data_IF_866436614431
#
_entry.id   IF_866436614431
#
_cell.length_a   1.000
_cell.length_b   1.000
_cell.length_c   1.000
_cell.angle_alpha   90.00
_cell.angle_beta   90.00
_cell.angle_gamma   90.00
#
_symmetry.space_group_name_H-M   'P 1'
#
loop_
_entity.id
_entity.type
_entity.pdbx_description
1 polymer ?
#
# COMPACT_ATOMS: atom_id res chain seq x y z
N UNK A 1 -1.78 34.29 29.22
CA UNK A 1 -1.76 33.20 29.95
C UNK A 1 -0.46 32.41 29.39
N UNK A 2 0.42 32.46 30.34
CA UNK A 2 0.94 31.11 30.06
C UNK A 2 0.30 29.72 30.65
N UNK A 3 0.16 29.17 29.79
CA UNK A 3 -0.14 27.46 30.05
C UNK A 3 1.12 26.56 30.80
N UNK A 4 0.98 26.65 32.17
CA UNK A 4 1.73 25.30 32.83
C UNK A 4 1.42 24.08 32.45
N UNK A 5 2.49 22.98 31.51
CA UNK A 5 2.14 21.69 30.92
C UNK A 5 2.64 21.16 32.33
N UNK A 6 1.38 20.23 33.00
CA UNK A 6 1.54 19.53 34.38
C UNK A 6 2.41 18.11 33.29
N UNK A 7 3.08 17.63 34.84
CA UNK A 7 3.61 15.91 34.23
C UNK A 7 2.13 15.16 33.70
N UNK A 8 0.49 15.87 34.23
CA UNK A 8 -0.15 14.80 33.43
C UNK A 8 -0.96 15.52 32.22
N UNK A 9 -0.24 16.42 31.69
CA UNK A 9 -0.91 16.84 30.29
C UNK A 9 -0.01 16.47 29.26
N UNK A 10 1.48 15.93 29.51
CA UNK A 10 2.34 14.80 28.56
C UNK A 10 1.93 13.42 28.37
N UNK A 11 1.11 13.27 29.38
CA UNK A 11 0.21 11.73 29.18
C UNK A 11 -1.14 12.32 28.04
N UNK A 12 -0.84 13.27 27.86
CA UNK A 12 -2.15 13.05 26.78
C UNK A 12 -1.42 13.68 25.48
N UNK A 13 -0.40 14.94 25.72
CA UNK A 13 -0.08 15.47 24.18
C UNK A 13 1.47 14.86 23.79
N UNK A 14 2.09 13.60 24.42
CA UNK A 14 3.23 12.83 23.43
C UNK A 14 1.86 11.95 23.03
N UNK A 15 1.30 11.31 23.10
CA UNK A 15 0.69 10.32 22.41
C UNK A 15 -0.52 11.36 21.12
N UNK A 16 -0.76 11.97 21.53
CA UNK A 16 -1.20 12.78 20.59
C UNK A 16 -0.20 13.77 19.22
N UNK A 17 0.89 14.08 19.76
CA UNK A 17 1.90 14.36 18.73
C UNK A 17 2.71 12.82 18.06
N UNK A 18 2.51 12.02 18.72
CA UNK A 18 2.96 10.97 18.11
C UNK A 18 1.91 10.65 17.00
N UNK A 19 0.64 10.58 17.19
CA UNK A 19 -0.41 10.06 16.19
C UNK A 19 -0.63 11.09 15.09
N UNK A 20 -0.46 12.41 15.51
CA UNK A 20 -0.06 13.55 14.50
C UNK A 20 0.88 13.30 13.45
N UNK A 21 1.86 12.94 14.15
CA UNK A 21 3.03 12.41 13.47
C UNK A 21 2.78 11.78 12.29
N UNK A 22 2.08 10.46 12.50
CA UNK A 22 1.97 9.31 11.91
C UNK A 22 0.27 9.54 10.97
N UNK A 23 -0.06 10.06 11.31
CA UNK A 23 -1.31 10.80 10.40
C UNK A 23 -0.79 11.47 9.43
N UNK A 24 -0.06 12.02 9.58
CA UNK A 24 1.00 13.29 8.14
C UNK A 24 1.29 12.51 7.58
N UNK A 25 2.10 11.26 8.13
CA UNK A 25 2.71 10.02 7.14
C UNK A 25 1.78 9.56 6.46
N UNK A 26 1.35 9.32 6.81
CA UNK A 26 0.22 7.74 6.36
C UNK A 26 -0.97 8.62 5.57
N UNK A 27 -1.07 10.11 5.51
CA UNK A 27 -2.02 10.86 4.79
C UNK A 27 -1.28 11.52 3.72
N UNK A 28 -1.77 11.52 2.51
CA UNK A 28 -1.46 12.14 1.40
C UNK A 28 -2.19 14.19 1.48
N UNK A 29 -1.41 14.83 2.43
CA UNK A 29 -1.36 16.17 2.37
C UNK A 29 -0.80 16.94 1.45
N UNK A 30 -0.67 16.41 0.43
CA UNK A 30 -0.57 17.22 -1.04
C UNK A 30 -1.75 17.50 -2.33
N UNK A 31 -2.88 16.64 -1.67
CA UNK A 31 -3.76 16.59 -2.64
C UNK A 31 -3.62 15.64 -3.62
N UNK A 32 -4.42 16.27 -4.88
CA UNK A 32 -4.42 15.34 -6.04
C UNK A 32 -3.01 15.61 -6.92
N UNK A 33 -2.61 14.46 -7.80
CA UNK A 33 -1.98 15.23 -8.57
C UNK A 33 -1.78 16.68 -9.96
N UNK A 34 -0.86 17.51 -9.72
CA UNK A 34 -1.07 18.68 -10.57
C UNK A 34 -0.81 18.44 -12.21
N UNK A 35 -1.11 18.78 -13.01
CA UNK A 35 -0.90 18.81 -14.56
C UNK A 35 0.04 18.36 -14.56
N UNK A 36 1.36 19.50 -14.39
CA UNK A 36 2.66 19.53 -14.27
C UNK A 36 3.30 17.84 -13.75
N UNK A 37 2.31 17.53 -12.67
CA UNK A 37 3.25 16.42 -12.27
C UNK A 37 2.94 15.13 -12.96
N UNK A 38 1.57 15.59 -13.52
CA UNK A 38 0.99 14.30 -14.17
C UNK A 38 1.74 13.99 -15.91
N UNK A 39 1.94 15.33 -16.24
CA UNK A 39 2.91 15.28 -17.71
C UNK A 39 4.52 15.18 -17.56
N UNK A 40 5.09 15.42 -16.13
CA UNK A 40 6.38 14.76 -15.87
C UNK A 40 6.38 13.42 -15.47
N UNK A 41 5.22 12.60 -15.31
CA UNK A 41 5.40 11.17 -15.34
C UNK A 41 5.21 10.60 -16.49
N UNK A 42 4.16 11.24 -17.35
CA UNK A 42 4.00 10.77 -18.94
C UNK A 42 5.14 10.55 -19.36
N UNK A 43 6.31 11.92 -19.79
CA UNK A 43 7.94 12.00 -20.45
C UNK A 43 8.65 10.70 -19.45
N UNK A 44 8.10 10.27 -18.23
CA UNK A 44 9.29 9.05 -17.95
C UNK A 44 8.89 8.22 -18.25
N UNK A 45 7.34 7.73 -18.36
CA UNK A 45 6.69 6.87 -19.25
C UNK A 45 7.32 6.17 -20.63
N UNK A 46 7.41 7.59 -21.21
CA UNK A 46 7.55 8.02 -22.39
C UNK A 46 9.49 7.39 -22.48
N UNK A 47 9.89 8.00 -21.71
CA UNK A 47 11.24 7.63 -21.81
C UNK A 47 11.55 6.04 -21.29
N UNK A 48 10.56 5.65 -20.74
CA UNK A 48 10.89 3.98 -19.67
C UNK A 48 10.75 3.21 -20.85
N UNK A 49 9.69 3.37 -22.25
CA UNK A 49 9.07 2.88 -23.37
C UNK A 49 8.31 2.33 -23.19
N UNK A 50 7.32 2.78 -22.55
CA UNK A 50 6.07 2.50 -22.13
C UNK A 50 5.02 2.28 -23.48
N UNK A 51 3.92 1.79 -24.28
CA UNK A 51 3.60 1.83 -25.26
C UNK A 51 2.42 2.57 -24.78
N UNK A 52 1.64 3.35 -26.12
CA UNK A 52 1.11 4.54 -26.16
C UNK A 52 -0.40 4.18 -25.30
N UNK A 53 -0.84 2.99 -25.63
CA UNK A 53 -2.27 2.26 -25.00
C UNK A 53 -1.76 2.54 -23.78
N UNK A 54 -0.50 1.93 -23.17
CA UNK A 54 -0.62 2.31 -21.43
C UNK A 54 -0.19 3.82 -21.11
N UNK A 55 0.27 4.19 -21.84
CA UNK A 55 0.49 5.70 -21.20
C UNK A 55 -0.59 6.17 -20.97
N UNK A 56 -2.03 6.45 -22.45
CA UNK A 56 -3.27 7.11 -22.20
C UNK A 56 -3.74 6.21 -20.87
N UNK A 57 -3.92 5.04 -20.68
CA UNK A 57 -4.69 4.57 -19.40
C UNK A 57 -4.38 5.17 -18.13
N UNK A 58 -2.74 5.22 -18.23
CA UNK A 58 -1.90 5.60 -16.97
C UNK A 58 -2.29 7.10 -16.68
N UNK A 59 -2.61 8.21 -18.00
CA UNK A 59 -2.59 9.05 -18.07
C UNK A 59 -4.07 9.21 -17.20
N UNK A 60 -5.02 9.05 -18.03
CA UNK A 60 -6.41 8.75 -17.49
C UNK A 60 -6.65 8.62 -15.76
N UNK A 61 -5.44 7.81 -15.62
CA UNK A 61 -5.78 7.26 -14.16
C UNK A 61 -5.19 8.14 -13.11
N UNK A 62 -4.24 9.27 -13.83
CA UNK A 62 -3.66 10.17 -12.99
C UNK A 62 -4.91 11.46 -12.96
N UNK A 63 -5.05 11.64 -13.93
CA UNK A 63 -6.14 13.11 -14.22
C UNK A 63 -7.30 13.05 -13.21
N UNK A 64 -7.64 11.94 -12.83
CA UNK A 64 -9.09 11.37 -12.07
C UNK A 64 -8.78 11.30 -10.84
N UNK A 65 -6.99 11.37 -10.39
CA UNK A 65 -6.75 11.76 -9.20
C UNK A 65 -7.53 12.38 -7.70
N UNK A 66 -8.14 11.79 -6.72
CA UNK A 66 -8.69 12.90 -5.77
C UNK A 66 -8.02 13.20 -4.52
N UNK A 67 -7.14 12.67 -5.08
CA UNK A 67 -5.39 13.33 -3.61
C UNK A 67 -5.64 11.86 -2.81
N UNK A 68 -6.62 11.30 -2.74
CA UNK A 68 -7.09 10.12 -1.69
C UNK A 68 -6.40 8.79 -1.20
N UNK A 69 -6.50 7.99 -0.71
CA UNK A 69 -5.92 6.79 -0.70
C UNK A 69 -6.70 5.57 -1.70
N UNK A 70 -6.08 4.77 -2.13
CA UNK A 70 -6.73 3.89 -2.93
C UNK A 70 -6.01 2.15 -2.63
N UNK A 71 -6.81 1.02 -2.77
CA UNK A 71 -5.93 -0.27 -2.17
C UNK A 71 -5.91 -1.00 -4.03
N UNK A 72 -4.93 -1.48 -4.13
CA UNK A 72 -4.64 -2.50 -6.00
C UNK A 72 -4.83 -3.55 -5.20
N UNK A 73 -6.31 -4.03 -5.85
CA UNK A 73 -7.03 -5.66 -5.27
C UNK A 73 -6.06 -6.15 -6.87
N UNK A 74 -5.84 -7.17 -6.07
CA UNK A 74 -4.56 -8.43 -6.91
C UNK A 74 -5.57 -9.78 -7.17
N UNK A 75 -5.55 -10.48 -8.28
CA UNK A 75 -5.57 -11.93 -7.77
C UNK A 75 -4.39 -12.75 -8.92
N UNK A 76 -3.79 -13.53 -8.42
CA UNK A 76 -2.26 -13.81 -9.26
C UNK A 76 -2.63 -15.16 -8.96
N UNK A 77 -2.54 -15.39 -10.12
CA UNK A 77 -2.04 -17.01 -10.70
C UNK A 77 -0.32 -17.73 -10.97
N UNK A 78 -0.08 -18.07 -10.39
CA UNK A 78 1.47 -18.58 -10.18
C UNK A 78 1.77 -19.90 -11.14
N UNK A 79 2.46 -19.54 -12.25
CA UNK A 79 3.09 -20.33 -13.41
C UNK A 79 3.62 -21.49 -12.72
N UNK A 80 3.47 -22.78 -12.96
CA UNK A 80 3.94 -23.87 -12.79
C UNK A 80 5.15 -24.03 -13.17
N UNK A 81 6.07 -23.18 -14.24
CA UNK A 81 7.13 -23.50 -15.14
C UNK A 81 7.83 -22.62 -15.43
N UNK A 82 7.83 -21.01 -14.48
CA UNK A 82 8.90 -20.27 -14.92
C UNK A 82 10.02 -20.05 -15.26
N UNK A 83 10.26 -19.21 -16.39
CA UNK A 83 11.48 -19.35 -16.65
C UNK A 83 12.11 -19.16 -16.48
N UNK A 84 13.94 -19.48 -17.08
CA UNK A 84 14.98 -19.24 -16.16
C UNK A 84 15.08 -17.18 -16.22
N UNK A 85 15.42 -16.80 -15.06
CA UNK A 85 16.16 -15.48 -14.86
C UNK A 85 17.14 -14.90 -14.53
N UNK A 86 18.07 -14.07 -14.84
CA UNK A 86 19.44 -13.77 -14.44
C UNK A 86 19.53 -13.63 -12.84
N UNK A 87 18.79 -13.27 -11.97
CA UNK A 87 18.76 -12.75 -10.88
C UNK A 87 18.61 -14.46 -9.63
N UNK A 88 17.46 -14.95 -10.24
CA UNK A 88 17.19 -16.15 -9.34
C UNK A 88 17.50 -17.35 -9.97
N UNK A 89 18.59 -17.20 -11.14
CA UNK A 89 19.01 -18.48 -11.46
C UNK A 89 18.16 -19.57 -12.01
N UNK A 90 18.81 -20.73 -12.70
CA UNK A 90 17.90 -21.61 -12.70
C UNK A 90 17.39 -22.27 -11.93
N UNK A 91 16.10 -23.38 -12.07
CA UNK A 91 15.40 -24.00 -11.02
C UNK A 91 14.48 -22.99 -10.09
N UNK A 92 14.39 -21.43 -9.87
CA UNK A 92 13.74 -20.90 -9.40
C UNK A 92 12.44 -21.04 -9.54
N UNK A 93 11.44 -20.93 -8.25
CA UNK A 93 10.17 -21.36 -8.55
C UNK A 93 9.62 -20.02 -8.89
N UNK A 94 8.34 -20.03 -9.41
CA UNK A 94 7.44 -18.55 -9.43
C UNK A 94 7.31 -17.71 -8.05
N UNK A 95 7.30 -18.48 -6.67
CA UNK A 95 7.54 -17.75 -5.49
C UNK A 95 8.95 -17.08 -5.24
N UNK A 96 10.18 -17.77 -6.37
CA UNK A 96 11.22 -17.06 -5.87
C UNK A 96 11.23 -16.10 -6.83
N UNK A 97 10.44 -15.94 -8.08
CA UNK A 97 10.84 -14.85 -8.93
C UNK A 97 9.67 -13.65 -8.55
N UNK A 98 8.72 -13.96 -7.33
CA UNK A 98 8.00 -13.11 -6.74
C UNK A 98 8.55 -12.60 -5.98
N UNK A 99 9.14 -13.58 -4.92
CA UNK A 99 10.05 -12.58 -3.83
C UNK A 99 10.83 -11.90 -4.30
N UNK A 100 11.89 -11.76 -5.39
CA UNK A 100 12.49 -11.33 -6.68
C UNK A 100 12.18 -9.78 -6.49
N UNK A 101 11.20 -9.14 -6.83
CA UNK A 101 10.36 -8.59 -7.03
C UNK A 101 9.84 -7.69 -5.80
N UNK A 102 9.27 -8.53 -4.89
CA UNK A 102 8.98 -8.05 -3.85
C UNK A 102 9.67 -7.68 -2.73
N UNK A 103 11.39 -8.11 -3.02
CA UNK A 103 12.45 -7.17 -2.46
C UNK A 103 12.82 -5.49 -2.64
N UNK A 104 12.51 -5.35 -3.63
CA UNK A 104 12.32 -4.16 -4.41
C UNK A 104 10.78 -3.81 -3.86
N UNK A 105 9.72 -3.59 -3.99
CA UNK A 105 8.61 -3.41 -3.70
C UNK A 105 8.25 -2.89 -2.28
N UNK A 106 8.51 -4.33 -1.21
CA UNK A 106 8.04 -3.90 0.18
C UNK A 106 9.04 -2.18 0.55
N UNK A 107 10.40 -2.24 0.42
CA UNK A 107 10.64 -0.89 0.83
C UNK A 107 10.40 0.47 0.49
N UNK A 108 10.31 0.51 -0.76
CA UNK A 108 8.94 1.51 -1.67
C UNK A 108 8.24 1.92 -0.84
N UNK A 109 7.54 0.84 -0.87
CA UNK A 109 5.64 1.05 -0.42
C UNK A 109 5.85 1.02 0.95
N UNK A 110 6.67 0.57 2.20
CA UNK A 110 6.89 1.31 3.37
C UNK A 110 7.26 2.80 3.34
N UNK A 111 8.19 3.16 2.54
CA UNK A 111 8.67 4.38 2.81
C UNK A 111 7.46 5.76 2.63
N UNK A 112 6.51 4.91 1.33
CA UNK A 112 5.21 5.88 1.24
C UNK A 112 4.18 5.79 1.80
N UNK A 113 4.65 5.13 3.02
CA UNK A 113 3.21 4.69 3.97
C UNK A 113 1.95 3.73 3.13
N UNK A 114 2.54 2.94 1.94
CA UNK A 114 2.09 1.81 1.54
C UNK A 114 2.00 0.80 2.19
N UNK A 115 1.48 -0.58 1.94
CA UNK A 115 1.38 -1.52 2.50
C UNK A 115 0.58 -2.69 2.24
N UNK A 116 0.44 -3.90 2.21
CA UNK A 116 -0.17 -4.79 2.21
C UNK A 116 -1.36 -4.62 3.27
N UNK A 117 -2.67 -4.62 3.29
CA UNK A 117 -3.58 -4.80 3.88
C UNK A 117 -4.25 -6.43 3.79
N UNK A 118 -4.03 -6.90 3.23
CA UNK A 118 -4.34 -8.36 3.43
C UNK A 118 -3.93 -9.37 1.92
N UNK A 119 -3.13 -10.44 2.52
CA UNK A 119 -2.59 -11.31 1.40
C UNK A 119 -3.29 -12.62 1.90
N UNK A 120 -3.90 -13.34 0.99
CA UNK A 120 -4.27 -14.34 1.24
C UNK A 120 -4.14 -15.56 0.42
N UNK A 121 -4.28 -16.72 0.35
CA UNK A 121 -4.05 -18.21 -0.47
C UNK A 121 -5.72 -18.27 -0.65
N UNK A 122 -5.92 -18.74 -2.45
CA UNK A 122 -6.84 -19.22 -2.93
C UNK A 122 -7.45 -20.57 -2.31
N UNK A 123 -8.64 -21.05 -2.00
CA UNK A 123 -8.79 -22.09 -1.14
C UNK A 123 -9.50 -23.09 -2.04
N UNK A 124 -10.38 -22.65 -3.18
CA UNK A 124 -10.45 -23.48 -4.03
C UNK A 124 -10.84 -22.49 -5.45
N UNK A 125 -11.61 -23.49 -6.77
CA UNK A 125 -11.72 -22.45 -7.90
C UNK A 125 -13.17 -21.52 -7.47
N UNK A 126 -13.23 -20.88 -8.10
CA UNK A 126 -14.27 -19.79 -7.91
C UNK A 126 -15.81 -20.67 -8.09
N UNK A 127 -16.57 -19.64 -6.62
CA UNK A 127 -17.53 -20.68 -6.53
C UNK A 127 -18.91 -19.73 -7.22
N UNK A 128 -18.22 -18.79 -7.84
CA UNK A 128 -19.87 -18.16 -8.62
C UNK A 128 -18.39 -17.33 -10.04
N UNK A 129 -18.82 -17.53 -11.10
CA UNK A 129 -18.22 -17.07 -12.36
C UNK A 129 -19.23 -16.77 -13.24
N UNK A 130 -19.19 -15.71 -13.94
CA UNK A 130 -19.97 -15.10 -14.53
C UNK A 130 -19.44 -13.87 -15.65
N UNK A 131 -19.57 -14.12 -17.10
CA UNK A 131 -18.96 -13.72 -18.33
C UNK A 131 -17.28 -13.17 -18.20
N UNK A 132 -16.55 -14.14 -17.89
CA UNK A 132 -15.31 -13.82 -18.07
C UNK A 132 -14.72 -15.36 -17.94
N UNK A 133 -13.54 -15.06 -19.13
CA UNK A 133 -13.25 -16.62 -19.50
C UNK A 133 -12.10 -16.71 -18.78
N UNK A 134 -11.51 -17.91 -18.58
CA UNK A 134 -10.32 -18.22 -17.88
C UNK A 134 -10.14 -17.64 -16.55
N UNK A 135 -10.64 -17.79 -15.55
CA UNK A 135 -11.02 -16.91 -14.29
C UNK A 135 -11.79 -18.22 -13.35
N UNK A 136 -11.46 -19.56 -13.23
CA UNK A 136 -11.92 -20.64 -12.47
C UNK A 136 -10.77 -20.87 -11.25
N UNK A 137 -9.81 -20.45 -11.63
CA UNK A 137 -8.59 -21.19 -10.44
C UNK A 137 -7.52 -19.72 -10.30
N UNK A 138 -7.10 -19.44 -9.66
CA UNK A 138 -6.39 -18.58 -8.68
C UNK A 138 -5.27 -19.25 -7.68
N UNK A 139 -4.34 -18.74 -7.65
CA UNK A 139 -3.59 -18.79 -6.26
C UNK A 139 -3.83 -18.39 -4.73
N UNK A 140 -3.53 -16.88 -5.56
CA UNK A 140 -3.72 -15.81 -4.31
C UNK A 140 -4.14 -14.60 -4.63
N UNK A 141 -5.02 -14.38 -3.60
CA UNK A 141 -5.42 -12.33 -3.35
C UNK A 141 -4.73 -11.66 -2.27
N UNK A 142 -3.99 -10.31 -2.97
CA UNK A 142 -3.97 -9.40 -2.29
C UNK A 142 -4.50 -8.12 -2.25
N UNK A 143 -4.43 -7.36 -1.38
CA UNK A 143 -4.82 -6.22 -1.25
C UNK A 143 -3.73 -4.79 -0.59
N UNK A 144 -3.33 -4.76 -1.72
CA UNK A 144 -2.38 -3.22 -1.45
C UNK A 144 -2.91 -2.09 -1.01
N UNK A 145 -2.92 -0.94 0.02
CA UNK A 145 -2.90 -0.02 0.21
C UNK A 145 -1.90 1.08 0.19
N UNK A 146 -2.38 2.03 -1.01
CA UNK A 146 -1.59 2.69 -1.50
C UNK A 146 -1.78 4.20 -0.88
N UNK A 147 -0.91 5.21 -0.18
CA UNK A 147 -1.21 6.51 0.02
C UNK A 147 -1.90 7.43 -0.99
N UNK A 148 -1.63 7.49 -1.93
CA UNK A 148 -1.82 7.96 -3.02
C UNK A 148 -1.25 7.34 -4.80
N UNK A 149 -2.31 7.98 -5.64
CA UNK A 149 -1.93 7.40 -6.87
C UNK A 149 -0.29 8.23 -7.65
N UNK A 150 -0.02 9.39 -6.99
CA UNK A 150 1.17 10.00 -7.05
C UNK A 150 2.25 8.93 -6.52
N UNK A 151 2.39 8.44 -5.52
CA UNK A 151 3.00 7.30 -4.52
C UNK A 151 3.01 6.60 -5.27
N UNK A 152 1.76 5.39 -6.14
CA UNK A 152 2.34 4.05 -6.66
C UNK A 152 2.99 4.73 -7.98
N UNK A 153 2.64 5.89 -8.89
CA UNK A 153 3.26 6.10 -9.94
C UNK A 153 4.45 6.56 -9.60
N UNK A 154 4.98 7.26 -8.90
CA UNK A 154 6.38 7.06 -8.34
C UNK A 154 7.20 5.76 -8.40
N UNK A 155 6.28 4.94 -7.59
CA UNK A 155 7.22 3.58 -7.95
C UNK A 155 7.11 3.08 -9.08
N UNK A 156 6.54 2.88 -9.95
CA UNK A 156 6.08 2.27 -11.09
C UNK A 156 6.67 2.54 -12.24
N UNK A 157 7.51 4.29 -12.19
CA UNK A 157 8.19 5.22 -12.99
C UNK A 157 9.68 5.01 -12.32
N UNK A 158 10.21 4.39 -11.97
CA UNK A 158 11.55 3.85 -10.85
C UNK A 158 12.06 3.33 -11.95
N UNK A 159 13.46 3.37 -12.26
CA UNK A 159 13.94 2.27 -13.32
C UNK A 159 14.04 1.07 -12.43
N UNK A 160 14.20 1.04 -11.65
CA UNK A 160 14.57 -0.16 -11.00
C UNK A 160 13.29 -0.93 -10.12
N UNK A 161 12.11 -0.08 -10.39
CA UNK A 161 10.60 -1.33 -10.86
C UNK A 161 10.58 -1.94 -11.88
N UNK A 162 11.29 -1.65 -12.94
CA UNK A 162 11.46 -1.92 -14.33
C UNK A 162 12.01 -2.99 -14.54
N UNK A 163 13.27 -3.66 -13.85
CA UNK A 163 14.26 -4.40 -13.85
C UNK A 163 13.43 -5.27 -13.11
N UNK A 164 12.66 -5.08 -12.39
CA UNK A 164 12.21 -6.26 -11.31
C UNK A 164 10.85 -6.75 -11.66
N UNK A 165 10.06 -5.83 -12.28
CA UNK A 165 8.73 -6.11 -12.49
C UNK A 165 8.46 -7.08 -13.88
N UNK A 166 9.83 -7.77 -14.56
CA UNK A 166 9.82 -8.55 -15.22
C UNK A 166 9.73 -10.04 -14.33
N UNK A 167 10.58 -10.08 -13.42
CA UNK A 167 10.21 -11.38 -12.10
C UNK A 167 9.04 -11.34 -12.03
N UNK A 168 7.93 -9.94 -11.63
CA UNK A 168 6.53 -10.21 -11.36
C UNK A 168 5.86 -11.31 -12.26
N UNK A 169 6.14 -10.84 -13.69
CA UNK A 169 5.35 -11.01 -14.87
C UNK A 169 5.97 -12.12 -15.19
N UNK A 170 7.43 -12.81 -15.39
CA UNK A 170 7.28 -14.31 -15.11
C UNK A 170 6.83 -15.33 -14.29
N UNK A 171 6.36 -14.81 -12.98
CA UNK A 171 6.03 -15.92 -11.92
C UNK A 171 4.52 -15.88 -12.37
N UNK A 172 4.04 -15.74 -13.41
CA UNK A 172 2.35 -15.21 -13.56
C UNK A 172 1.86 -16.22 -14.61
N UNK A 173 1.02 -16.96 -14.48
CA UNK A 173 0.33 -17.52 -16.09
C UNK A 173 -0.83 -15.90 -16.53
N UNK A 174 -1.35 -15.89 -14.89
CA UNK A 174 -1.96 -14.79 -15.45
C UNK A 174 -2.37 -14.06 -13.68
N UNK A 175 -2.83 -12.88 -13.99
CA UNK A 175 -3.01 -11.61 -13.01
C UNK A 175 -4.28 -11.02 -13.28
N UNK A 176 -4.85 -10.34 -12.27
CA UNK A 176 -5.24 -9.20 -12.56
C UNK A 176 -5.15 -7.77 -11.29
N UNK A 177 -5.35 -6.76 -11.76
CA UNK A 177 -4.60 -5.72 -10.37
C UNK A 177 -5.47 -4.39 -11.06
N UNK A 178 -6.78 -4.57 -9.81
CA UNK A 178 -7.32 -3.09 -10.02
C UNK A 178 -7.25 -2.24 -9.18
N UNK A 179 -6.94 -0.88 -9.11
CA UNK A 179 -7.23 -0.20 -8.12
C UNK A 179 -8.79 0.21 -8.14
N UNK A 180 -9.21 -0.07 -6.72
CA UNK A 180 -10.23 -0.03 -6.05
C UNK A 180 -10.72 0.97 -4.88
N UNK A 181 -11.56 2.36 -5.06
CA UNK A 181 -11.42 3.22 -4.18
C UNK A 181 -12.36 2.27 -2.74
N UNK A 182 -11.86 2.27 -1.75
CA UNK A 182 -13.06 2.03 -0.37
C UNK A 182 -14.21 2.95 -0.35
N UNK A 183 -15.46 1.74 -0.25
CA UNK A 183 -16.51 2.42 0.29
C UNK A 183 -16.86 1.84 1.82
N UNK A 184 -16.28 1.24 1.79
CA UNK A 184 -16.27 0.79 4.01
C UNK A 184 -14.99 0.14 3.70
N UNK A 185 -14.35 0.07 4.85
CA UNK A 185 -12.94 -0.44 5.21
C UNK A 185 -12.91 -0.34 6.81
N UNK A 186 -12.96 -1.56 7.47
CA UNK A 186 -12.72 -1.06 9.32
C UNK A 186 -11.01 -1.29 9.19
N UNK A 187 -10.27 -1.52 8.49
CA UNK A 187 -8.66 -1.86 8.64
C UNK A 187 -7.71 -0.41 8.75
N UNK A 188 -8.26 0.65 8.25
CA UNK A 188 -7.51 1.77 8.48
C UNK A 188 -6.73 1.85 9.48
N UNK A 189 -5.52 1.81 9.35
CA UNK A 189 -4.82 2.30 10.70
C UNK A 189 -4.74 3.68 11.53
N UNK A 190 -5.63 4.63 10.22
CA UNK A 190 -5.55 6.01 11.19
C UNK A 190 -6.50 5.94 12.75
N UNK A 191 -7.76 4.65 12.28
CA UNK A 191 -8.44 4.63 13.38
C UNK A 191 -7.99 3.52 14.42
N UNK A 192 -7.30 2.59 13.97
CA UNK A 192 -6.73 1.14 15.08
C UNK A 192 -5.57 2.13 15.39
N UNK A 193 -4.54 3.00 14.81
CA UNK A 193 -3.64 3.58 15.85
C UNK A 193 -4.07 4.51 17.13
N UNK A 194 -4.78 5.41 16.38
CA UNK A 194 -5.82 6.27 17.22
C UNK A 194 -6.60 5.52 18.49
N UNK A 195 -6.83 4.52 18.38
CA UNK A 195 -8.09 4.04 19.54
C UNK A 195 -7.09 3.47 20.21
N UNK A 196 -5.82 2.73 20.17
CA UNK A 196 -4.89 1.83 20.75
C UNK A 196 -4.14 3.15 21.43
N UNK A 197 -3.71 3.97 21.12
CA UNK A 197 -3.27 5.29 21.54
C UNK A 197 -4.40 5.80 22.99
N UNK A 198 -5.40 6.08 22.08
CA UNK A 198 -6.60 6.41 23.57
C UNK A 198 -6.93 5.66 24.52
N UNK A 199 -7.02 4.29 24.31
CA UNK A 199 -6.71 3.19 25.32
C UNK A 199 -6.02 3.61 26.14
N UNK A 200 -4.49 3.08 26.14
CA UNK A 200 -3.13 3.26 26.32
C UNK A 200 -2.93 4.73 27.40
N UNK A 201 -3.80 5.85 26.95
CA UNK A 201 -3.19 6.71 27.19
C UNK A 201 -4.74 6.75 28.59
N UNK A 202 -6.03 6.03 28.20
CA UNK A 202 -6.73 6.56 29.10
C UNK A 202 -6.41 5.27 30.58
N UNK A 203 -5.76 4.00 30.30
CA UNK A 203 -5.27 3.29 31.31
C UNK A 203 -3.97 3.77 31.82
N UNK A 204 -3.25 4.32 31.90
CA UNK A 204 -2.36 5.39 32.41
C UNK A 204 -2.88 6.18 33.16
N UNK A 205 -3.82 7.44 32.83
CA UNK A 205 -4.38 8.29 33.48
C UNK A 205 -5.16 7.86 34.14
N UNK A 206 -5.65 6.48 34.48
CA UNK A 206 -6.04 5.80 35.51
C UNK A 206 -5.71 5.37 36.56
N UNK A 207 -4.95 4.70 36.20
CA UNK A 207 -3.56 4.13 37.48
C UNK A 207 -2.76 5.46 37.97
N UNK A 208 -2.46 6.77 37.25
CA UNK A 208 -1.83 8.25 37.89
C UNK A 208 -3.15 8.30 38.76
N UNK A 209 -4.34 8.35 38.04
CA UNK A 209 -5.58 9.11 39.16
C UNK A 209 -5.83 8.35 40.47
N UNK A 210 -5.60 6.65 40.63
CA UNK A 210 -5.44 6.37 41.73
C UNK A 210 -4.78 5.89 42.18
N UNK A 211 -3.37 6.09 42.18
CA UNK A 211 -2.04 6.44 42.59
C UNK A 211 -2.10 7.31 43.88
N UNK A 212 -2.68 8.72 42.69
CA UNK A 212 -2.93 10.22 43.75
C UNK A 212 -4.14 9.98 44.56
N UNK A 213 -5.10 9.47 44.57
CA UNK A 213 -6.23 9.25 45.70
C UNK A 213 -5.74 8.47 46.61
N UNK A 214 -4.30 7.48 46.72
CA UNK A 214 -4.15 6.77 47.54
C UNK A 214 -2.44 7.26 48.28
N UNK A 215 -2.11 8.63 47.77
CA UNK A 215 -0.96 9.53 48.90
C UNK A 215 -1.99 10.25 49.46
N UNK A 216 -1.76 10.21 51.00
CA UNK A 216 -2.66 11.70 51.76
C UNK A 216 -2.11 13.13 51.83
#
# INVERSE_FOLDING_TARGET
>A
MRMKITKRSWVWLAPALLYLIFFSWYTNLKGPLSPEESNHFVDILEANGSTPDRIVEIKRFMEEDDGKHFYMMNLLDLTDNPPELPATGPDASAEDLMAHYMEFMFPELFSRACHPVFIGKVLADALDLSGIENAESWDQAALFRYRSRRDMIAIATNPKFLERHDYKIASLEKTIANPVKPLFFLGDLRFTVGLILFALVSIVNSIYRYKRRKTP
#
